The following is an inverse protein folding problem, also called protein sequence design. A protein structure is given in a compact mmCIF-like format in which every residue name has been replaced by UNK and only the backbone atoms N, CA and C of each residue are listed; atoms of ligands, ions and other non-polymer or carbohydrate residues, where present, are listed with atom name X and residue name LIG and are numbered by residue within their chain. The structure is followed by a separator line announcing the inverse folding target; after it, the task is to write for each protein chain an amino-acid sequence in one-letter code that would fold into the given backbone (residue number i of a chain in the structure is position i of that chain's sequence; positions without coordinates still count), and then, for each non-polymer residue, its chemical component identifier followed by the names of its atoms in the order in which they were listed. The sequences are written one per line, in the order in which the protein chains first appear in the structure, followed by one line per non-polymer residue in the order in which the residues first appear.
data_IF_253890354961
#
_entry.id   IF_253890354961
#
_cell.length_a   1.000
_cell.length_b   1.000
_cell.length_c   1.000
_cell.angle_alpha   90.00
_cell.angle_beta   90.00
_cell.angle_gamma   90.00
#
_symmetry.space_group_name_H-M   'P 1'
#
loop_
_entity.id
_entity.type
_entity.pdbx_description
1 polymer ?
#
# COMPACT_ATOMS: atom_id res chain seq x y z
N UNK A 1 -21.20 15.00 24.93
CA UNK A 1 -20.21 15.74 25.89
C UNK A 1 -18.88 15.83 24.66
N UNK A 2 -18.83 16.72 24.24
CA UNK A 2 -17.76 16.86 22.90
C UNK A 2 -16.60 17.47 23.85
N UNK A 3 -15.55 16.58 23.16
CA UNK A 3 -14.27 17.11 23.82
C UNK A 3 -14.00 18.18 24.32
N UNK A 4 -13.46 18.82 24.70
CA UNK A 4 -13.33 20.25 25.22
C UNK A 4 -12.40 21.18 24.31
N UNK A 5 -13.17 22.28 24.34
CA UNK A 5 -12.15 23.35 23.32
C UNK A 5 -10.45 23.41 23.05
N UNK A 6 -10.24 22.76 24.33
CA UNK A 6 -9.15 23.01 24.08
C UNK A 6 -8.29 21.71 23.70
N UNK A 7 -8.94 20.65 24.21
CA UNK A 7 -8.06 19.29 23.66
C UNK A 7 -8.52 19.23 21.93
N UNK A 8 -9.64 19.97 21.70
CA UNK A 8 -9.90 20.00 19.60
C UNK A 8 -8.40 20.96 19.80
N UNK A 9 -8.09 21.86 19.74
CA UNK A 9 -6.93 22.67 20.04
C UNK A 9 -5.80 22.10 19.88
N UNK A 10 -5.33 21.43 20.63
CA UNK A 10 -4.40 20.39 20.71
C UNK A 10 -4.14 19.70 20.13
N UNK A 11 -5.05 19.06 19.43
CA UNK A 11 -5.03 17.73 18.58
C UNK A 11 -4.83 18.70 17.02
N UNK A 12 -5.39 19.54 16.83
CA UNK A 12 -5.27 20.47 15.28
C UNK A 12 -3.91 21.04 15.42
N UNK A 13 -3.36 21.52 16.83
CA UNK A 13 -1.97 21.47 16.75
C UNK A 13 -0.66 20.78 16.43
N UNK A 14 -1.20 19.61 16.95
CA UNK A 14 -0.61 18.36 16.27
C UNK A 14 -0.57 17.71 15.20
N UNK A 15 -1.79 17.46 14.59
CA UNK A 15 -2.12 17.81 13.20
C UNK A 15 -1.10 18.57 12.08
N UNK A 16 -1.00 19.88 12.63
CA UNK A 16 -0.31 20.83 11.76
C UNK A 16 1.16 20.75 11.81
N UNK A 17 2.02 20.41 13.34
CA UNK A 17 2.79 20.40 13.39
C UNK A 17 3.56 18.47 12.67
N UNK A 18 2.74 17.91 12.63
CA UNK A 18 2.59 16.80 11.88
C UNK A 18 2.77 16.86 10.07
N UNK A 19 2.12 17.47 9.68
CA UNK A 19 2.16 18.60 8.29
C UNK A 19 3.07 18.92 7.94
N UNK A 20 3.74 20.17 8.75
CA UNK A 20 4.87 20.90 8.77
C UNK A 20 6.42 19.74 8.70
N UNK A 21 6.28 19.03 9.89
CA UNK A 21 7.60 18.21 9.29
C UNK A 21 7.32 17.68 8.50
N UNK A 22 6.30 16.71 7.89
CA UNK A 22 5.92 16.35 6.12
C UNK A 22 6.41 17.01 5.35
N UNK A 23 6.34 18.38 5.45
CA UNK A 23 6.22 18.91 4.29
C UNK A 23 7.89 19.59 4.25
N UNK A 24 8.50 19.99 4.90
CA UNK A 24 9.92 20.90 5.27
C UNK A 24 10.90 19.62 5.54
N UNK A 25 10.87 18.49 6.41
CA UNK A 25 11.97 17.39 6.46
C UNK A 25 11.85 16.12 5.66
N UNK A 26 10.29 15.87 5.72
CA UNK A 26 10.04 14.52 4.35
C UNK A 26 10.14 14.77 3.12
N UNK A 27 9.01 15.61 3.17
CA UNK A 27 9.09 15.81 1.26
C UNK A 27 10.75 16.61 0.66
N UNK A 28 11.50 17.26 0.97
CA UNK A 28 12.64 17.67 0.45
C UNK A 28 13.58 16.77 0.68
N UNK A 29 13.98 15.68 1.61
CA UNK A 29 14.46 14.71 1.82
C UNK A 29 14.37 13.63 0.52
N UNK A 30 13.17 13.16 0.37
CA UNK A 30 12.60 12.26 -0.42
C UNK A 30 13.08 12.89 -2.18
N UNK A 31 12.59 14.17 -2.18
CA UNK A 31 12.97 14.75 -3.46
C UNK A 31 14.16 15.09 -3.95
N UNK A 32 14.98 14.88 -2.73
CA UNK A 32 16.67 15.33 -3.26
C UNK A 32 17.44 13.97 -2.96
N UNK A 33 16.83 12.78 -2.70
CA UNK A 33 17.09 11.46 -3.01
C UNK A 33 16.73 11.19 -4.97
N UNK A 34 15.34 11.15 -4.89
CA UNK A 34 15.31 11.34 -6.22
C UNK A 34 15.98 11.74 -7.49
N UNK A 35 16.03 13.02 -7.23
CA UNK A 35 17.12 14.15 -7.80
C UNK A 35 18.37 13.43 -8.05
N UNK A 36 19.03 13.08 -7.13
CA UNK A 36 20.70 12.46 -6.79
C UNK A 36 20.73 11.48 -7.42
N UNK A 37 19.67 10.38 -7.32
CA UNK A 37 19.53 9.03 -8.09
C UNK A 37 19.34 9.33 -9.68
N UNK A 38 18.85 10.21 -10.10
CA UNK A 38 18.24 10.73 -11.45
C UNK A 38 19.89 11.27 -11.99
N UNK A 39 20.20 11.99 -11.73
CA UNK A 39 21.41 12.69 -11.84
C UNK A 39 22.73 11.78 -12.17
N UNK A 40 22.78 11.33 -10.93
CA UNK A 40 23.72 9.86 -10.68
C UNK A 40 23.62 8.80 -12.08
N UNK A 41 22.59 7.95 -12.04
CA UNK A 41 21.98 6.99 -13.16
C UNK A 41 22.65 7.89 -15.10
N UNK A 42 21.87 9.40 -14.81
CA UNK A 42 22.43 10.15 -15.97
C UNK A 42 23.66 10.15 -16.47
N UNK A 43 24.40 10.46 -15.66
CA UNK A 43 26.31 10.96 -15.64
C UNK A 43 26.36 9.47 -16.54
N UNK A 44 26.10 8.18 -15.65
CA UNK A 44 26.15 6.61 -16.07
C UNK A 44 25.78 6.32 -17.48
N UNK A 45 24.79 7.18 -18.13
CA UNK A 45 24.01 6.46 -18.87
C UNK A 45 22.47 5.63 -19.08
N UNK A 46 22.81 5.59 -18.10
CA UNK A 46 21.79 4.64 -17.29
C UNK A 46 20.50 5.18 -16.84
N UNK A 47 19.83 6.48 -17.41
CA UNK A 47 18.94 6.86 -17.31
C UNK A 47 17.64 6.26 -17.52
N UNK A 48 17.74 5.17 -18.41
CA UNK A 48 16.83 4.25 -18.66
C UNK A 48 16.08 3.22 -17.84
N UNK A 49 17.31 2.91 -17.44
CA UNK A 49 17.46 1.71 -16.38
C UNK A 49 16.58 2.41 -15.21
N UNK A 50 16.72 3.78 -14.47
CA UNK A 50 16.13 4.69 -13.36
C UNK A 50 14.62 4.82 -13.90
N UNK A 51 14.41 5.37 -14.93
CA UNK A 51 13.07 5.60 -15.54
C UNK A 51 12.21 4.02 -14.89
N UNK A 52 12.75 2.99 -15.73
CA UNK A 52 12.47 1.57 -15.76
C UNK A 52 11.75 1.42 -14.30
N UNK A 53 12.58 1.54 -13.50
CA UNK A 53 12.62 1.58 -11.88
C UNK A 53 11.44 1.50 -11.58
N UNK A 54 11.33 3.23 -11.89
CA UNK A 54 10.01 4.57 -11.26
C UNK A 54 9.23 3.75 -11.46
N UNK A 55 8.99 3.34 -12.87
CA UNK A 55 7.39 3.27 -13.80
C UNK A 55 6.75 1.90 -13.08
N UNK A 56 7.95 1.19 -13.29
CA UNK A 56 7.49 -0.58 -12.34
C UNK A 56 7.09 -0.44 -10.82
N UNK A 57 7.83 0.39 -10.33
CA UNK A 57 6.95 1.07 -9.05
C UNK A 57 6.06 1.29 -8.67
N UNK A 58 5.82 2.31 -9.60
CA UNK A 58 4.44 2.86 -9.16
C UNK A 58 3.06 2.27 -10.15
N UNK A 59 3.72 1.52 -11.17
CA UNK A 59 2.58 0.29 -11.57
C UNK A 59 2.02 -0.61 -10.22
N UNK A 60 3.34 -1.19 -9.47
CA UNK A 60 2.82 -1.91 -8.63
C UNK A 60 2.29 -1.47 -7.39
N UNK A 61 2.63 -0.06 -7.21
CA UNK A 61 1.83 0.56 -6.33
C UNK A 61 0.62 1.07 -6.37
N UNK A 62 0.24 1.42 -7.72
CA UNK A 62 -0.65 1.59 -7.99
C UNK A 62 -2.30 0.43 -8.21
N UNK A 63 -1.64 -1.15 -8.65
CA UNK A 63 -2.03 -2.11 -8.61
C UNK A 63 -2.54 -2.41 -7.22
N UNK A 64 -1.37 -2.41 -6.28
CA UNK A 64 -1.52 -2.73 -4.99
C UNK A 64 -2.46 -2.14 -4.47
N UNK A 65 -2.45 -0.99 -4.38
CA UNK A 65 -3.71 0.01 -3.89
C UNK A 65 -5.10 -0.12 -4.27
N UNK A 66 -5.17 -0.47 -5.68
CA UNK A 66 -6.39 -0.59 -6.13
C UNK A 66 -6.88 -1.94 -5.90
N UNK A 67 -6.09 -3.13 -5.72
CA UNK A 67 -6.56 -4.11 -5.47
C UNK A 67 -7.15 -4.22 -3.52
N UNK A 68 -6.06 -3.56 -3.05
CA UNK A 68 -6.68 -3.49 -1.35
C UNK A 68 -7.52 -2.65 -1.33
N UNK A 69 -7.57 -1.27 -1.77
CA UNK A 69 -9.06 -0.89 -1.54
C UNK A 69 -10.10 -1.24 -1.98
N UNK A 70 -9.99 -2.04 -3.21
CA UNK A 70 -11.47 -3.01 -3.56
C UNK A 70 -11.79 -3.82 -2.57
N UNK A 71 -11.11 -4.82 -1.88
CA UNK A 71 -11.22 -5.94 -1.06
C UNK A 71 -11.96 -5.13 0.36
N UNK A 72 -11.15 -4.13 0.96
CA UNK A 72 -11.39 -4.05 2.21
C UNK A 72 -12.87 -2.93 2.00
N UNK A 73 -12.68 -2.58 0.70
CA UNK A 73 -14.35 -1.63 0.51
C UNK A 73 -15.34 -2.92 0.08
N UNK A 74 -15.08 -3.85 -0.36
CA UNK A 74 -16.12 -4.74 -0.78
C UNK A 74 -16.57 -5.50 0.92
N UNK A 75 -15.40 -5.78 1.37
CA UNK A 75 -15.51 -6.87 2.95
C UNK A 75 -16.50 -5.57 3.61
N UNK A 76 -15.82 -4.40 3.53
CA UNK A 76 -16.93 -3.13 4.78
C UNK A 76 -18.65 -3.14 3.79
N UNK A 77 -18.57 -3.19 2.71
CA UNK A 77 -20.24 -3.18 1.90
C UNK A 77 -20.65 -4.58 1.69
N UNK A 78 -20.28 -5.66 2.22
CA UNK A 78 -20.77 -6.77 2.75
C UNK A 78 -21.10 -7.01 3.81
N UNK A 79 -20.02 -6.74 4.89
CA UNK A 79 -20.80 -6.40 6.21
C UNK A 79 -21.72 -5.26 6.55
N UNK A 80 -21.67 -4.12 5.94
CA UNK A 80 -22.72 -3.31 6.10
C UNK A 80 -24.14 -3.75 5.74
N UNK A 81 -24.32 -4.61 4.57
CA UNK A 81 -25.56 -5.08 4.12
C UNK A 81 -25.94 -6.19 5.04
N UNK A 82 -25.10 -6.98 5.41
CA UNK A 82 -25.34 -7.69 6.43
C UNK A 82 -25.90 -7.26 7.98
N UNK A 83 -25.47 -6.40 8.22
CA UNK A 83 -25.96 -5.52 9.69
C UNK A 83 -27.14 -5.39 9.65
N UNK A 84 -28.17 -6.18 9.82
CA UNK A 84 -29.31 -5.78 10.67
C UNK A 84 -29.39 -4.35 11.47
N UNK A 85 -30.26 -3.25 11.51
CA UNK A 85 -30.30 -2.62 12.54
C UNK A 85 -31.13 -3.56 13.62
N UNK A 86 -30.66 -4.18 14.74
CA UNK A 86 -31.13 -4.59 15.74
C UNK A 86 -31.52 -3.50 16.56
N UNK A 87 -32.68 -3.68 16.86
CA UNK A 87 -33.90 -2.25 17.67
C UNK A 87 -33.62 -2.86 18.73
N UNK A 88 -32.40 -3.17 19.58
CA UNK A 88 -32.09 -4.02 20.94
C UNK A 88 -32.00 -3.42 22.01
N UNK A 89 -32.07 -1.72 21.35
CA UNK A 89 -32.22 -0.61 22.99
C UNK A 89 -32.92 0.35 22.66
N UNK A 90 -34.28 0.55 22.90
CA UNK A 90 -35.06 1.89 23.19
C UNK A 90 -34.17 2.36 24.25
N UNK A 91 -33.80 3.38 23.42
CA UNK A 91 -33.58 4.54 24.67
C UNK A 91 -31.62 4.86 24.28
N UNK A 92 -30.48 4.25 24.13
CA UNK A 92 -29.18 4.34 23.75
C UNK A 92 -29.05 5.00 22.41
N UNK A 93 -28.85 6.66 22.57
CA UNK A 93 -28.00 7.44 21.61
C UNK A 93 -27.32 6.59 20.73
N UNK A 94 -26.67 6.14 19.55
CA UNK A 94 -25.81 6.39 18.86
C UNK A 94 -24.88 7.40 18.93
N UNK A 95 -23.70 6.84 19.93
CA UNK A 95 -22.38 8.23 20.43
C UNK A 95 -22.15 8.58 19.09
N UNK A 96 -22.19 7.95 17.74
CA UNK A 96 -21.55 8.40 16.64
C UNK A 96 -22.52 8.49 15.52
N UNK A 97 -23.15 9.47 14.75
CA UNK A 97 -23.83 9.94 13.48
C UNK A 97 -23.33 8.59 12.26
N UNK A 98 -24.26 7.86 11.78
CA UNK A 98 -24.07 6.68 10.72
C UNK A 98 -22.96 7.23 9.55
N UNK A 99 -23.10 8.67 9.46
CA UNK A 99 -22.22 9.22 8.03
C UNK A 99 -20.79 9.37 8.94
N UNK A 100 -20.89 9.76 10.18
CA UNK A 100 -19.26 9.77 10.25
C UNK A 100 -18.42 8.16 10.54
N UNK A 101 -18.97 7.33 10.75
CA UNK A 101 -18.82 5.78 11.22
C UNK A 101 -18.69 5.54 9.63
N UNK A 102 -18.99 5.68 8.81
CA UNK A 102 -18.68 5.68 7.28
C UNK A 102 -17.63 6.54 6.41
N UNK A 103 -17.65 7.15 7.02
CA UNK A 103 -16.25 8.18 6.11
C UNK A 103 -15.05 7.64 7.16
N UNK A 104 -14.90 7.61 8.57
CA UNK A 104 -13.75 6.53 9.24
C UNK A 104 -13.42 5.19 8.78
N UNK A 105 -14.40 4.49 8.46
CA UNK A 105 -14.41 3.38 7.52
C UNK A 105 -14.01 3.65 6.66
N UNK A 106 -14.05 4.34 5.56
CA UNK A 106 -13.10 4.71 4.14
C UNK A 106 -11.92 5.40 4.52
N UNK A 107 -11.55 6.56 5.15
CA UNK A 107 -10.64 6.99 5.28
C UNK A 107 -9.58 5.70 6.00
N UNK A 108 -10.34 4.43 7.55
CA UNK A 108 -9.21 4.09 7.77
C UNK A 108 -9.10 2.37 5.98
N UNK A 109 -9.41 2.49 5.55
CA UNK A 109 -9.72 1.83 4.27
C UNK A 109 -8.59 2.56 3.39
N UNK A 110 -8.66 3.28 2.88
CA UNK A 110 -7.01 4.50 2.25
C UNK A 110 -6.28 4.24 2.97
N UNK A 111 -6.12 4.61 4.05
CA UNK A 111 -5.00 4.49 4.69
C UNK A 111 -4.31 3.20 4.66
N UNK A 112 -4.97 2.05 5.13
CA UNK A 112 -4.40 0.59 5.02
C UNK A 112 -4.04 0.03 3.44
N UNK A 113 -4.91 0.51 2.69
CA UNK A 113 -4.48 0.69 1.10
C UNK A 113 -3.26 0.93 0.61
N UNK A 114 -3.21 2.33 1.44
CA UNK A 114 -2.07 2.76 1.06
C UNK A 114 -0.79 2.21 1.28
N UNK A 115 -0.53 2.05 2.89
CA UNK A 115 0.46 1.13 3.72
C UNK A 115 0.75 -0.18 2.88
N UNK A 116 -0.31 -1.57 2.38
CA UNK A 116 -0.20 -1.93 1.94
C UNK A 116 0.28 -1.94 0.11
N UNK A 117 0.10 -1.00 -0.14
CA UNK A 117 0.38 -0.57 -1.73
C UNK A 117 2.34 -0.35 -1.76
N UNK A 118 2.59 0.83 -0.50
CA UNK A 118 4.10 0.82 -0.34
C UNK A 118 4.71 -0.31 -0.20
N UNK A 119 4.07 -1.11 0.95
CA UNK A 119 4.67 -2.74 1.06
C UNK A 119 4.91 -3.34 -0.25
N UNK A 120 3.90 -3.52 -0.88
CA UNK A 120 4.29 -3.99 -2.31
C UNK A 120 5.10 -3.50 -3.65
N UNK A 121 4.78 -1.98 -3.42
CA UNK A 121 5.83 -1.32 -4.48
C UNK A 121 7.50 -2.01 -4.25
N UNK A 122 7.53 -2.07 -3.15
CA UNK A 122 9.16 -2.13 -2.67
C UNK A 122 9.27 -3.37 -3.16
N UNK A 123 8.60 -4.56 -3.58
CA UNK A 123 9.13 -5.62 -3.81
C UNK A 123 9.38 -5.72 -5.49
N UNK A 124 9.15 -4.52 -6.12
CA UNK A 124 9.31 -4.25 -7.43
C UNK A 124 10.71 -5.26 -8.14
N UNK A 125 11.57 -5.19 -7.94
CA UNK A 125 12.82 -5.83 -8.27
C UNK A 125 12.20 -7.44 -8.40
N UNK A 126 11.53 -8.49 -7.81
CA UNK A 126 10.69 -9.30 -7.97
C UNK A 126 10.05 -9.86 -9.15
N UNK A 127 9.56 -8.64 -9.11
CA UNK A 127 8.24 -8.66 -9.89
C UNK A 127 8.96 -7.89 -11.71
N UNK A 128 10.09 -7.61 -11.85
CA UNK A 128 11.04 -7.17 -12.94
C UNK A 128 11.37 -8.63 -13.36
N UNK A 129 12.10 -9.37 -11.96
CA UNK A 129 12.85 -10.59 -12.37
C UNK A 129 12.08 -11.84 -12.79
N UNK A 130 10.60 -11.53 -12.86
CA UNK A 130 9.34 -12.42 -12.87
C UNK A 130 8.95 -12.56 -14.78
N UNK A 131 9.37 -11.33 -14.96
CA UNK A 131 8.95 -10.33 -15.84
C UNK A 131 9.92 -10.45 -17.52
N UNK A 132 11.18 -10.44 -17.10
CA UNK A 132 12.48 -10.32 -17.49
C UNK A 132 12.93 -12.00 -17.23
N UNK A 133 12.61 -13.10 -16.71
CA UNK A 133 13.01 -14.23 -16.31
C UNK A 133 12.94 -15.14 -17.53
N UNK A 134 13.90 -16.18 -17.35
CA UNK A 134 13.85 -17.48 -18.21
C UNK A 134 14.51 -18.27 -18.18
N UNK A 135 14.28 -19.41 -18.81
CA UNK A 135 14.55 -20.79 -18.28
C UNK A 135 15.97 -20.96 -18.82
N UNK A 136 17.13 -21.80 -17.64
CA UNK A 136 18.06 -21.90 -17.72
C UNK A 136 18.35 -23.13 -18.21
N UNK A 137 17.42 -23.91 -18.59
CA UNK A 137 17.38 -25.05 -19.82
C UNK A 137 17.90 -26.45 -18.62
N UNK A 138 17.96 -26.62 -16.99
CA UNK A 138 18.01 -27.01 -16.81
C UNK A 138 17.33 -27.06 -15.59
N UNK A 139 17.15 -28.75 -15.20
CA UNK A 139 15.45 -29.13 -14.56
C UNK A 139 16.58 -29.75 -12.98
N UNK A 140 15.65 -29.23 -12.11
CA UNK A 140 15.79 -29.94 -10.76
C UNK A 140 15.08 -31.41 -10.47
N UNK A 141 16.54 -32.78 -9.99
CA UNK A 141 15.76 -33.56 -10.06
C UNK A 141 14.94 -34.09 -9.10
N UNK A 142 14.69 -33.52 -7.92
CA UNK A 142 13.24 -33.44 -7.70
C UNK A 142 12.21 -33.75 -8.18
N UNK A 143 11.89 -32.49 -8.68
CA UNK A 143 10.84 -32.06 -8.69
C UNK A 143 10.48 -31.63 -10.21
N UNK A 144 11.28 -32.31 -11.35
CA UNK A 144 11.45 -31.58 -12.73
C UNK A 144 10.91 -30.25 -13.51
N UNK A 145 11.33 -29.16 -11.97
CA UNK A 145 10.98 -27.90 -12.39
C UNK A 145 12.41 -26.79 -13.32
N UNK A 146 12.26 -26.07 -14.20
CA UNK A 146 13.20 -25.42 -14.43
C UNK A 146 13.78 -24.70 -13.02
N UNK A 147 15.29 -24.96 -13.09
CA UNK A 147 15.67 -23.91 -11.75
C UNK A 147 15.41 -22.43 -12.59
N UNK A 148 15.23 -22.06 -13.37
CA UNK A 148 14.34 -20.37 -13.35
C UNK A 148 13.19 -20.33 -12.97
N UNK A 149 12.24 -21.33 -12.55
CA UNK A 149 11.00 -21.63 -11.47
C UNK A 149 11.83 -21.05 -10.34
N UNK A 150 12.84 -21.37 -10.03
CA UNK A 150 12.98 -21.15 -8.22
C UNK A 150 13.36 -19.91 -7.94
N UNK A 151 14.36 -19.38 -9.37
CA UNK A 151 15.07 -18.03 -9.29
C UNK A 151 13.93 -16.99 -9.51
N UNK A 152 13.17 -17.35 -10.81
CA UNK A 152 12.20 -15.87 -11.32
C UNK A 152 10.62 -16.15 -10.32
N UNK A 153 9.81 -17.41 -10.67
CA UNK A 153 8.47 -17.60 -10.39
C UNK A 153 8.12 -17.88 -8.94
N UNK A 154 9.04 -18.71 -8.48
CA UNK A 154 8.74 -18.65 -6.57
C UNK A 154 8.74 -17.34 -6.03
N UNK A 155 9.16 -16.77 -6.24
CA UNK A 155 9.76 -15.73 -5.52
C UNK A 155 8.12 -14.62 -5.64
N UNK A 156 7.64 -14.56 -6.89
CA UNK A 156 6.38 -13.92 -7.06
C UNK A 156 5.51 -14.67 -6.72
N UNK A 157 5.33 -15.62 -6.29
CA UNK A 157 4.34 -16.97 -5.73
C UNK A 157 4.16 -16.54 -4.27
N UNK A 158 5.49 -16.82 -3.49
CA UNK A 158 5.48 -16.19 -2.34
C UNK A 158 5.18 -14.73 -1.91
N UNK A 159 5.66 -13.64 -2.70
CA UNK A 159 4.97 -12.49 -2.44
C UNK A 159 3.55 -12.50 -2.75
N UNK A 160 3.12 -12.88 -3.58
CA UNK A 160 1.26 -13.05 -3.73
C UNK A 160 1.08 -13.76 -2.90
N UNK A 161 1.03 -14.64 -2.38
CA UNK A 161 0.48 -15.27 -1.17
C UNK A 161 0.86 -14.62 0.05
N UNK A 162 2.08 -14.04 0.40
CA UNK A 162 2.19 -13.30 1.65
C UNK A 162 1.31 -12.24 1.73
N UNK A 163 0.95 -11.46 0.68
CA UNK A 163 0.34 -10.04 0.79
C UNK A 163 -0.89 -10.36 0.72
N UNK A 164 -1.29 -11.56 0.13
CA UNK A 164 -3.04 -11.98 -0.18
C UNK A 164 -3.17 -12.55 1.51
N UNK A 165 -2.72 -13.30 2.50
CA UNK A 165 -2.58 -13.77 3.92
C UNK A 165 -2.72 -12.53 4.78
N UNK A 166 -2.67 -11.19 4.33
CA UNK A 166 -2.69 -10.01 5.32
C UNK A 166 -3.81 -9.02 4.55
N UNK A 167 -4.08 -9.31 3.56
CA UNK A 167 -5.51 -8.59 2.91
C UNK A 167 -7.30 -9.32 4.06
#
# INVERSE_FOLDING_TARGET
QGLPRTLRGFAWLGVLLAAVIILVVVVPSLLAEAITDWMWFGSQGLADVYTTRLWLALAVFAGGFVIALAFLLANWLIAWRASRPETLYEGQKDPLPRSAIRWLIVVAALVLAFFMAVVVAGEWPTILLYLKGGSFGQTDPLFHNDIGFYVFELPLYRLLRGWALVL
#
